data_IF_124851636468
#
_entry.id   IF_124851636468
#
_cell.length_a   1.000
_cell.length_b   1.000
_cell.length_c   1.000
_cell.angle_alpha   90.00
_cell.angle_beta   90.00
_cell.angle_gamma   90.00
#
_symmetry.space_group_name_H-M   'P 1'
#
loop_
_entity.id
_entity.type
_entity.pdbx_description
1 polymer ?
#
# COMPACT_ATOMS: atom_id res chain seq x y z
N UNK A 1 -10.03 23.04 -3.31
CA UNK A 1 -10.41 22.62 -4.08
C UNK A 1 -9.66 22.24 -5.73
N UNK A 2 -9.34 21.25 -6.18
CA UNK A 2 -8.56 21.28 -7.36
C UNK A 2 -9.49 21.25 -8.88
N UNK A 3 -9.70 22.28 -9.17
CA UNK A 3 -10.30 22.51 -9.81
C UNK A 3 -10.28 21.55 -11.69
N UNK A 4 -9.17 21.18 -11.13
CA UNK A 4 -8.11 19.94 -12.74
C UNK A 4 -8.57 18.76 -12.24
N UNK A 5 -9.16 17.84 -11.02
CA UNK A 5 -9.76 17.17 -10.49
C UNK A 5 -11.13 17.16 -10.82
N UNK A 6 -11.86 17.92 -10.56
CA UNK A 6 -13.28 17.85 -11.00
C UNK A 6 -13.22 17.70 -12.62
N UNK A 7 -12.80 18.38 -13.33
CA UNK A 7 -12.89 18.27 -15.25
C UNK A 7 -12.17 16.75 -15.09
N UNK A 8 -11.26 16.39 -14.60
CA UNK A 8 -10.71 14.91 -14.39
C UNK A 8 -11.69 13.76 -14.72
N UNK A 9 -12.28 13.81 -13.44
CA UNK A 9 -13.27 12.20 -13.24
C UNK A 9 -14.52 13.13 -14.11
N UNK A 10 -14.73 13.78 -15.15
CA UNK A 10 -15.97 13.93 -15.82
C UNK A 10 -16.41 12.68 -16.42
N UNK A 11 -15.46 11.65 -17.42
CA UNK A 11 -15.75 10.89 -18.59
C UNK A 11 -14.88 9.62 -18.36
N UNK A 12 -13.48 9.52 -18.16
CA UNK A 12 -12.90 8.46 -18.41
C UNK A 12 -12.49 8.07 -17.05
N UNK A 13 -12.09 8.45 -15.96
CA UNK A 13 -11.43 8.05 -14.86
C UNK A 13 -12.14 7.23 -13.94
N UNK A 14 -11.65 5.90 -13.88
CA UNK A 14 -12.29 4.88 -13.16
C UNK A 14 -12.19 4.55 -11.88
N UNK A 15 -10.74 4.89 -11.57
CA UNK A 15 -9.60 5.29 -10.20
C UNK A 15 -9.14 6.20 -9.76
N UNK A 16 -9.21 6.59 -8.82
CA UNK A 16 -7.97 7.51 -8.34
C UNK A 16 -6.96 7.14 -7.38
N UNK A 17 -5.56 6.81 -7.50
CA UNK A 17 -4.28 6.68 -6.44
C UNK A 17 -4.20 7.62 -6.14
N UNK A 18 -3.75 7.63 -4.92
CA UNK A 18 -3.57 8.83 -3.59
C UNK A 18 -2.66 8.55 -2.84
N UNK A 19 -1.43 9.31 -2.92
CA UNK A 19 -0.21 9.05 -2.16
C UNK A 19 0.86 10.11 -1.88
N UNK A 20 -0.25 11.01 -0.91
CA UNK A 20 0.55 12.16 -0.39
C UNK A 20 1.52 12.41 0.58
N UNK A 21 1.57 11.29 1.71
CA UNK A 21 1.94 10.83 2.65
C UNK A 21 1.53 12.14 3.34
N UNK A 22 0.43 12.77 3.41
CA UNK A 22 0.01 13.66 4.11
C UNK A 22 -1.52 13.50 4.33
N UNK A 23 -2.01 13.29 5.51
CA UNK A 23 -3.36 12.94 5.93
C UNK A 23 -4.42 14.19 5.09
N UNK A 24 -4.17 15.27 5.63
CA UNK A 24 -5.29 16.19 5.04
C UNK A 24 -5.21 16.57 3.37
N UNK A 25 -3.95 15.84 2.72
CA UNK A 25 -4.38 16.31 1.09
C UNK A 25 -5.13 14.82 0.80
N UNK A 26 -4.96 13.94 1.51
CA UNK A 26 -6.07 12.78 1.20
C UNK A 26 -7.72 13.02 1.44
N UNK A 27 -7.33 13.96 2.15
CA UNK A 27 -8.95 14.31 3.12
C UNK A 27 -9.34 14.91 1.25
N UNK A 28 -8.15 15.98 0.70
CA UNK A 28 -8.51 17.01 -0.05
C UNK A 28 -9.05 16.34 -1.42
N UNK A 29 -8.47 14.97 -1.58
CA UNK A 29 -8.58 14.25 -2.59
C UNK A 29 -10.23 13.29 -2.74
N UNK A 30 -10.80 12.41 -1.10
CA UNK A 30 -11.50 12.47 -0.75
C UNK A 30 -12.96 13.21 -1.20
N UNK A 31 -12.71 14.54 -0.52
CA UNK A 31 -13.42 15.52 -0.81
C UNK A 31 -13.64 15.98 -2.05
N UNK A 32 -13.12 15.83 -3.30
CA UNK A 32 -12.88 16.44 -4.44
C UNK A 32 -13.68 15.06 -5.24
N UNK A 33 -13.46 14.26 -4.72
CA UNK A 33 -14.55 12.23 -5.40
C UNK A 33 -15.67 13.07 -5.04
N UNK A 34 -16.26 13.59 -3.87
CA UNK A 34 -17.59 13.76 -2.99
C UNK A 34 -18.46 14.62 -4.35
N UNK A 35 -17.28 16.13 -4.11
CA UNK A 35 -17.86 16.96 -4.61
C UNK A 35 -18.09 16.85 -6.49
N UNK A 36 -17.02 16.13 -6.61
CA UNK A 36 -17.85 15.61 -8.10
C UNK A 36 -18.98 14.55 -8.34
N UNK A 37 -19.63 14.30 -7.32
CA UNK A 37 -20.50 13.41 -7.43
C UNK A 37 -20.13 11.91 -7.85
N UNK A 38 -18.65 11.44 -7.68
CA UNK A 38 -18.21 10.52 -8.59
C UNK A 38 -18.24 9.19 -7.46
N UNK A 39 -18.38 9.15 -6.32
CA UNK A 39 -18.40 8.57 -5.07
C UNK A 39 -18.67 6.70 -5.50
N UNK A 40 -19.14 6.74 -6.18
CA UNK A 40 -19.88 5.70 -6.93
C UNK A 40 -19.32 4.59 -8.06
N UNK A 41 -18.86 5.63 -8.66
CA UNK A 41 -18.29 5.51 -10.25
C UNK A 41 -16.84 5.39 -10.16
N UNK A 42 -15.66 6.29 -9.61
CA UNK A 42 -14.38 6.38 -9.19
C UNK A 42 -13.82 5.65 -7.85
N UNK A 43 -13.07 4.11 -8.17
CA UNK A 43 -12.59 3.70 -6.83
C UNK A 43 -11.19 4.56 -6.34
N UNK A 44 -11.05 5.24 -5.06
CA UNK A 44 -10.46 5.51 -4.38
C UNK A 44 -9.02 4.47 -3.70
N UNK A 45 -8.46 4.42 -4.54
CA UNK A 45 -6.78 3.63 -4.13
C UNK A 45 -6.06 4.29 -3.74
N UNK A 46 -5.40 3.63 -2.19
CA UNK A 46 -4.26 4.23 -1.54
C UNK A 46 -2.65 4.04 -1.62
N UNK A 47 -2.22 4.84 -2.29
CA UNK A 47 -0.87 5.08 -2.01
C UNK A 47 0.19 5.16 -0.78
N UNK A 48 -0.43 5.54 0.54
CA UNK A 48 0.03 5.61 1.71
C UNK A 48 0.82 4.95 2.66
N UNK A 49 1.73 4.07 2.41
CA UNK A 49 2.77 3.29 2.77
C UNK A 49 2.74 3.04 4.39
N UNK A 50 2.43 4.22 4.78
CA UNK A 50 2.62 4.76 6.43
C UNK A 50 1.13 4.29 6.66
N UNK A 51 0.39 4.13 6.27
CA UNK A 51 -1.19 4.30 6.99
C UNK A 51 -2.37 3.72 6.26
N UNK A 52 -1.51 2.23 5.50
CA UNK A 52 -2.27 1.28 4.17
C UNK A 52 -3.50 1.05 5.12
N UNK A 53 -3.65 0.31 6.21
CA UNK A 53 -4.55 -0.65 6.97
C UNK A 53 -5.75 0.65 7.38
N UNK A 54 -5.67 1.23 7.68
CA UNK A 54 -6.17 2.27 8.45
C UNK A 54 -7.21 2.83 7.40
N UNK A 55 -5.91 3.09 6.17
CA UNK A 55 -7.06 3.67 4.73
C UNK A 55 -7.90 3.19 4.48
N UNK A 56 -7.98 1.67 4.22
CA UNK A 56 -8.64 0.94 3.89
C UNK A 56 -9.85 0.41 4.99
N UNK A 57 -9.55 0.44 6.44
CA UNK A 57 -10.56 0.62 7.56
C UNK A 57 -11.75 1.38 7.48
N UNK A 58 -11.03 2.95 7.31
CA UNK A 58 -11.78 4.19 7.24
C UNK A 58 -12.95 4.55 6.81
N UNK A 59 -14.32 4.98 7.12
CA UNK A 59 -15.07 5.37 6.27
C UNK A 59 -14.75 6.94 6.02
N UNK A 60 -14.18 7.60 5.00
CA UNK A 60 -14.21 8.76 5.14
C UNK A 60 -15.61 9.57 4.83
N UNK A 61 -15.68 10.46 5.33
CA UNK A 61 -17.04 11.40 5.06
C UNK A 61 -16.52 12.61 5.06
N UNK A 62 -17.79 12.88 4.07
CA UNK A 62 -17.52 14.27 3.46
C UNK A 62 -19.00 14.99 3.16
N UNK A 63 -19.14 16.36 3.04
CA UNK A 63 -20.29 17.15 2.70
C UNK A 63 -20.52 17.16 1.42
N UNK A 64 -21.79 16.89 1.00
CA UNK A 64 -22.72 17.83 -0.39
C UNK A 64 -23.77 17.97 -0.64
N UNK A 65 -24.47 19.31 -0.72
CA UNK A 65 -25.59 20.01 -0.31
C UNK A 65 -26.13 19.23 0.71
N UNK A 66 -25.00 19.67 2.06
CA UNK A 66 -25.34 19.66 3.84
C UNK A 66 -25.94 18.07 3.91
N UNK A 67 -25.39 17.02 2.82
CA UNK A 67 -25.49 16.01 3.31
C UNK A 67 -24.30 15.22 3.31
N UNK A 68 -24.21 13.93 4.76
CA UNK A 68 -22.91 13.60 4.12
C UNK A 68 -22.97 12.13 3.26
N UNK A 69 -21.77 12.04 2.71
CA UNK A 69 -21.28 11.18 1.89
C UNK A 69 -20.52 10.32 2.53
N UNK A 70 -20.16 9.55 2.28
CA UNK A 70 -19.35 8.26 2.83
C UNK A 70 -18.08 7.50 1.28
N UNK A 71 -17.28 7.71 1.77
CA UNK A 71 -16.24 7.03 0.59
C UNK A 71 -15.22 6.45 0.86
N UNK A 72 -15.15 4.95 1.04
CA UNK A 72 -13.99 4.32 1.05
C UNK A 72 -12.73 3.87 -0.37
N UNK A 73 -11.98 3.56 0.75
CA UNK A 73 -11.09 3.32 -0.08
C UNK A 73 -10.99 2.20 -0.40
N UNK A 74 -10.33 0.95 -1.74
CA UNK A 74 -10.79 0.15 -1.86
C UNK A 74 -9.79 -1.25 -2.77
N UNK A 75 -8.59 -0.21 -2.37
CA UNK A 75 -7.29 -0.79 -2.52
C UNK A 75 -6.25 -0.12 -1.94
N UNK A 76 -5.22 -0.91 -1.70
CA UNK A 76 -3.68 -0.39 -1.85
C UNK A 76 -2.97 -1.22 -2.29
N UNK A 77 -1.28 -0.49 -2.27
CA UNK A 77 -0.03 -1.22 -3.61
C UNK A 77 0.77 -0.41 -3.46
N UNK A 78 1.17 -0.89 -2.20
CA UNK A 78 2.54 -0.18 -1.45
C UNK A 78 3.40 -0.78 -0.61
N UNK A 79 4.72 -0.35 -0.84
CA UNK A 79 5.95 -0.88 0.08
C UNK A 79 5.81 -2.50 0.02
N UNK A 80 5.94 -3.29 0.91
CA UNK A 80 6.14 -4.63 0.97
C UNK A 80 4.93 -5.69 0.37
N UNK A 81 3.73 -5.19 0.01
CA UNK A 81 2.59 -5.36 -0.65
C UNK A 81 3.18 -5.73 -2.01
N UNK A 82 4.32 -5.12 -2.60
CA UNK A 82 4.76 -5.18 -4.21
C UNK A 82 5.46 -6.39 -4.06
N UNK A 83 5.67 -7.29 -2.78
CA UNK A 83 6.92 -8.52 -2.90
C UNK A 83 6.66 -9.70 -1.95
N UNK A 84 6.05 -9.21 -0.94
CA UNK A 84 4.90 -10.20 -0.48
C UNK A 84 3.31 -10.39 -0.56
N UNK A 85 3.06 -10.46 -1.79
CA UNK A 85 1.86 -9.91 -2.35
C UNK A 85 0.85 -11.47 -1.82
N UNK A 86 1.47 -12.66 -1.33
CA UNK A 86 0.04 -13.39 -1.37
C UNK A 86 -0.44 -12.82 0.38
N UNK A 87 0.38 -12.79 0.73
CA UNK A 87 -0.11 -12.30 2.46
C UNK A 87 -0.71 -10.60 2.26
N UNK A 88 -0.32 -9.89 1.19
CA UNK A 88 -0.93 -8.93 0.86
C UNK A 88 -2.70 -9.22 0.85
N UNK A 89 -2.47 -9.77 -0.12
CA UNK A 89 -4.03 -10.63 -0.56
C UNK A 89 -4.80 -10.76 0.69
N UNK A 90 -4.14 -11.90 1.46
CA UNK A 90 -4.83 -11.91 2.87
C UNK A 90 -5.03 -11.31 3.79
N UNK A 91 -4.38 -9.91 3.83
CA UNK A 91 -4.56 -9.05 4.87
C UNK A 91 -5.60 -7.96 4.45
N UNK A 92 -5.85 -7.86 2.89
CA UNK A 92 -7.13 -7.31 2.67
C UNK A 92 -8.43 -8.16 2.52
N UNK A 93 -8.21 -9.07 2.29
CA UNK A 93 -9.44 -9.99 2.76
C UNK A 93 -9.80 -10.00 4.17
N UNK A 94 -9.18 -9.71 5.03
CA UNK A 94 -9.26 -9.70 6.52
C UNK A 94 -9.77 -8.44 6.72
N UNK A 95 -9.29 -7.27 6.13
CA UNK A 95 -9.69 -6.54 5.95
C UNK A 95 -11.29 -6.11 5.62
N UNK A 96 -11.64 -6.35 4.31
CA UNK A 96 -12.94 -6.63 3.83
C UNK A 96 -13.93 -7.28 4.82
N UNK A 97 -13.28 -8.34 5.25
CA UNK A 97 -14.17 -8.97 6.12
C UNK A 97 -14.52 -8.33 7.23
N UNK A 98 -13.87 -7.62 7.99
CA UNK A 98 -14.09 -6.75 9.10
C UNK A 98 -15.12 -5.74 8.50
N UNK A 99 -15.07 -4.85 7.45
CA UNK A 99 -15.95 -4.01 6.99
C UNK A 99 -17.05 -4.47 7.21
N UNK A 100 -17.44 -5.85 6.32
CA UNK A 100 -18.71 -6.49 5.85
C UNK A 100 -19.32 -6.55 7.16
N UNK A 101 -18.45 -7.42 8.08
CA UNK A 101 -18.74 -7.45 9.23
C UNK A 101 -19.57 -6.26 10.14
N UNK A 102 -18.76 -5.36 10.49
CA UNK A 102 -19.19 -3.95 11.04
C UNK A 102 -18.37 -4.15 12.58
N UNK A 103 -17.31 -4.49 12.32
CA UNK A 103 -16.49 -5.26 13.46
C UNK A 103 -14.90 -5.03 13.35
N UNK A 104 -14.32 -4.29 14.42
CA UNK A 104 -12.48 -3.74 13.49
C UNK A 104 -12.09 -4.46 14.95
N UNK A 105 -11.26 -5.40 14.89
CA UNK A 105 -10.39 -6.04 15.69
C UNK A 105 -9.21 -5.50 16.32
N UNK A 106 -8.70 -5.32 17.23
CA UNK A 106 -7.66 -4.79 17.84
C UNK A 106 -6.73 -5.10 16.88
N UNK A 107 -6.76 -6.15 16.75
CA UNK A 107 -5.32 -6.60 15.76
C UNK A 107 -5.17 -6.08 14.28
N UNK A 108 -6.36 -5.74 14.01
CA UNK A 108 -6.46 -5.08 12.76
C UNK A 108 -5.67 -3.36 12.50
N UNK A 109 -5.56 -3.10 14.00
CA UNK A 109 -4.94 -1.51 13.92
C UNK A 109 -3.59 -1.77 14.61
N UNK A 110 -2.85 -2.70 15.08
CA UNK A 110 -1.98 -3.32 15.16
C UNK A 110 -1.13 -3.78 14.12
N UNK A 111 -1.97 -4.41 13.68
CA UNK A 111 -1.05 -4.46 11.81
C UNK A 111 -0.79 -3.83 11.10
N UNK A 112 -1.45 -2.31 11.26
CA UNK A 112 -0.93 -1.27 10.66
C UNK A 112 0.22 -0.36 10.83
N UNK A 113 1.02 -0.84 12.19
CA UNK A 113 2.12 -0.50 12.63
C UNK A 113 3.27 -1.41 12.04
N UNK A 114 3.14 -2.51 11.75
CA UNK A 114 3.87 -3.51 11.50
C UNK A 114 4.01 -3.45 9.96
N UNK A 115 2.92 -3.24 9.31
CA UNK A 115 3.01 -3.10 7.89
C UNK A 115 3.96 -1.71 7.23
N UNK A 116 3.32 -0.40 8.83
CA UNK A 116 4.20 0.67 8.15
C UNK A 116 5.82 0.22 8.17
N UNK A 117 6.35 -0.68 9.46
CA UNK A 117 7.56 -0.75 9.91
C UNK A 117 7.87 -1.68 8.54
N UNK A 118 7.48 -2.93 7.92
CA UNK A 118 8.14 -3.17 6.75
C UNK A 118 8.13 -2.14 5.59
N UNK A 119 7.21 -1.41 5.49
CA UNK A 119 7.54 -0.44 4.37
C UNK A 119 8.95 0.73 4.03
N UNK A 120 8.48 0.78 5.85
CA UNK A 120 10.02 1.47 5.94
C UNK A 120 11.52 0.92 5.65
N UNK A 121 11.12 -0.24 5.85
CA UNK A 121 12.70 -0.83 5.71
C UNK A 121 12.73 -1.11 4.05
N UNK A 122 11.71 -1.82 3.55
CA UNK A 122 11.42 -1.94 1.85
C UNK A 122 11.88 -0.65 1.23
N UNK A 123 11.22 0.20 1.60
CA UNK A 123 11.28 1.53 0.39
C UNK A 123 12.29 2.46 0.88
N UNK A 124 12.87 1.79 2.37
CA UNK A 124 14.04 2.80 2.93
C UNK A 124 13.23 4.16 2.64
N UNK A 125 12.48 4.39 3.90
CA UNK A 125 11.80 5.79 4.48
C UNK A 125 13.30 6.28 5.24
N UNK A 126 14.45 5.89 5.55
CA UNK A 126 15.35 6.53 5.92
C UNK A 126 16.80 7.70 5.32
N UNK A 127 16.25 7.21 4.19
CA UNK A 127 17.37 7.80 2.51
C UNK A 127 16.49 8.13 1.99
N UNK A 128 15.36 9.11 2.36
CA UNK A 128 14.36 9.52 1.34
C UNK A 128 14.06 8.62 0.38
N UNK A 129 13.49 7.19 0.59
CA UNK A 129 13.90 6.08 -0.63
C UNK A 129 14.36 6.01 -1.60
N UNK A 130 15.39 6.08 -1.55
CA UNK A 130 17.13 6.20 -2.14
C UNK A 130 17.08 4.42 -2.95
N UNK A 131 16.62 3.37 -1.92
CA UNK A 131 16.55 2.18 -1.64
C UNK A 131 15.59 1.99 -1.82
N UNK A 132 14.53 2.24 -2.24
CA UNK A 132 12.76 1.84 -3.09
C UNK A 132 13.12 0.45 -4.21
N UNK A 133 13.43 0.58 -4.79
CA UNK A 133 13.36 -0.35 -6.09
C UNK A 133 15.00 -1.52 -5.73
N UNK A 134 16.36 -1.30 -5.58
CA UNK A 134 16.92 -2.18 -4.41
C UNK A 134 16.15 -3.03 -3.37
N UNK A 135 15.69 -2.50 -2.64
CA UNK A 135 14.92 -2.95 -1.40
C UNK A 135 13.88 -4.47 -2.02
N UNK A 136 13.11 -3.62 -2.84
CA UNK A 136 12.31 -4.53 -3.52
C UNK A 136 12.95 -5.78 -3.80
N UNK A 137 13.61 -5.85 -4.92
CA UNK A 137 14.57 -6.38 -5.82
C UNK A 137 15.37 -7.65 -4.34
N UNK A 138 16.00 -6.92 -3.49
CA UNK A 138 16.58 -7.99 -2.53
C UNK A 138 15.61 -8.80 -1.84
N UNK A 139 14.27 -8.47 -1.91
CA UNK A 139 13.43 -9.19 -1.51
C UNK A 139 13.07 -10.70 -2.48
N UNK A 140 12.71 -10.06 -3.47
CA UNK A 140 12.31 -11.21 -4.69
C UNK A 140 13.92 -11.84 -4.99
N UNK A 141 15.22 -11.69 -4.24
CA UNK A 141 16.44 -12.23 -4.69
C UNK A 141 16.72 -12.85 -3.50
N UNK A 142 15.77 -12.60 -2.51
CA UNK A 142 16.02 -13.32 -1.31
C UNK A 142 15.29 -15.23 -1.74
N UNK A 143 14.09 -14.56 -2.30
CA UNK A 143 12.99 -15.61 -2.66
C UNK A 143 13.35 -16.27 -4.11
N UNK A 144 14.46 -15.44 -4.58
CA UNK A 144 15.18 -16.62 -5.44
C UNK A 144 14.27 -16.63 -7.06
N UNK A 145 13.52 -15.28 -7.05
CA UNK A 145 12.87 -14.40 -8.23
C UNK A 145 13.74 -14.04 -9.21
N UNK A 146 14.72 -13.49 -8.91
CA UNK A 146 15.73 -12.46 -9.33
C UNK A 146 17.22 -12.90 -8.60
N UNK A 147 18.15 -12.42 -9.41
CA UNK A 147 19.62 -12.86 -9.62
C UNK A 147 20.72 -12.45 -8.73
N UNK A 148 19.78 -10.91 -8.57
CA UNK A 148 20.46 -9.96 -7.91
C UNK A 148 19.53 -8.90 -7.80
N UNK A 149 20.12 -7.53 -7.53
CA UNK A 149 19.49 -5.74 -6.70
C UNK A 149 18.97 -5.05 -8.22
N UNK A 150 20.39 -5.13 -9.03
CA UNK A 150 20.48 -3.91 -9.94
C UNK A 150 19.18 -3.42 -10.55
N UNK A 151 19.41 -2.39 -10.59
CA UNK A 151 18.36 -1.15 -11.26
C UNK A 151 18.91 -0.90 -12.84
N UNK A 152 17.59 -0.19 -13.59
CA UNK A 152 18.08 0.32 -14.73
C UNK A 152 19.32 1.75 -14.62
N UNK A 153 19.22 2.74 -13.31
CA UNK A 153 20.26 3.61 -13.03
C UNK A 153 21.08 2.84 -12.18
N UNK A 154 22.55 2.63 -12.86
CA UNK A 154 23.48 1.69 -11.72
C UNK A 154 23.73 2.06 -10.20
N UNK A 155 23.11 3.48 -10.23
CA UNK A 155 23.80 4.51 -8.98
C UNK A 155 22.42 4.32 -7.94
N UNK A 156 21.37 3.42 -8.24
CA UNK A 156 19.87 2.93 -6.90
C UNK A 156 20.56 1.62 -6.93
N UNK A 157 21.07 1.68 -5.37
CA UNK A 157 21.82 0.46 -4.92
C UNK A 157 20.92 0.49 -3.23
N UNK A 158 21.39 -0.46 -2.59
CA UNK A 158 20.77 -0.67 -1.71
C UNK A 158 21.58 0.86 -0.61
N UNK A 159 21.01 1.47 0.46
CA UNK A 159 21.66 1.66 1.17
C UNK A 159 21.92 1.54 1.99
N UNK A 160 23.47 2.68 2.55
CA UNK A 160 23.86 1.30 4.29
C UNK A 160 22.80 1.49 4.80
N UNK A 161 23.19 0.13 5.50
CA UNK A 161 21.79 -0.41 6.70
C UNK A 161 20.62 -0.79 6.12
N UNK A 162 20.68 -0.75 4.86
CA UNK A 162 18.95 -0.75 4.68
C UNK A 162 19.00 -2.80 4.85
N UNK A 163 19.85 -3.40 4.60
CA UNK A 163 19.99 -4.73 4.55
C UNK A 163 19.47 -5.32 6.12
N UNK A 164 20.19 -4.83 7.30
CA UNK A 164 19.96 -4.95 8.33
C UNK A 164 18.79 -5.18 8.69
N UNK A 165 17.74 -3.67 8.22
CA UNK A 165 16.68 -3.65 8.27
C UNK A 165 15.65 -4.35 7.90
N UNK A 166 15.87 -4.59 6.27
CA UNK A 166 15.41 -5.99 6.27
C UNK A 166 15.64 -7.57 6.68
N UNK A 167 16.57 -7.94 7.42
CA UNK A 167 17.04 -8.62 7.74
C UNK A 167 15.92 -8.59 9.15
N UNK A 168 16.00 -7.49 10.12
CA UNK A 168 15.06 -7.09 11.40
C UNK A 168 13.85 -7.47 11.15
N UNK A 169 12.72 -6.64 10.07
CA UNK A 169 11.35 -7.07 9.76
C UNK A 169 11.09 -8.24 9.39
N UNK A 170 12.13 -8.93 8.64
CA UNK A 170 11.70 -10.29 8.12
C UNK A 170 11.36 -11.07 9.53
N UNK A 171 12.78 -10.85 10.20
CA UNK A 171 12.52 -11.79 11.88
C UNK A 171 11.58 -11.21 12.59
N UNK A 172 12.00 -10.03 12.50
CA UNK A 172 10.53 -9.67 13.79
C UNK A 172 9.03 -9.30 13.02
N UNK A 173 8.64 -10.02 11.97
CA UNK A 173 7.42 -10.27 11.28
C UNK A 173 7.29 -11.35 10.38
N UNK A 174 7.46 -12.39 10.88
CA UNK A 174 7.70 -13.73 9.89
C UNK A 174 5.87 -13.68 9.50
N UNK A 175 5.20 -13.33 9.61
CA UNK A 175 3.81 -13.56 9.13
C UNK A 175 3.45 -12.47 8.16
N UNK A 176 3.92 -11.49 8.06
CA UNK A 176 4.19 -10.51 6.90
C UNK A 176 4.93 -11.30 5.41
N UNK A 177 6.14 -12.07 5.51
CA UNK A 177 6.24 -12.22 4.18
C UNK A 177 5.56 -13.67 3.53
N UNK A 178 5.63 -14.09 2.37
CA UNK A 178 5.22 -15.02 1.77
C UNK A 178 6.05 -16.00 0.93
N UNK A 179 7.31 -16.46 1.94
CA UNK A 179 8.93 -17.19 1.43
C UNK A 179 7.92 -18.68 1.17
N UNK A 180 7.31 -19.04 2.30
CA UNK A 180 7.30 -20.11 2.19
C UNK A 180 6.59 -20.83 0.92
N UNK A 181 5.39 -19.92 0.75
CA UNK A 181 4.29 -20.03 -0.57
C UNK A 181 5.29 -19.58 -1.85
N UNK A 182 6.16 -18.76 -1.70
CA UNK A 182 7.30 -18.70 -2.93
C UNK A 182 7.72 -19.73 -3.20
N UNK A 183 8.63 -20.69 -2.65
CA UNK A 183 9.55 -21.66 -2.43
C UNK A 183 8.48 -22.75 -2.55
N UNK A 184 7.59 -23.03 -2.58
CA UNK A 184 6.20 -23.80 -2.98
C UNK A 184 6.21 -24.03 -4.20
N UNK A 185 6.20 -22.59 -4.98
CA UNK A 185 5.89 -22.14 -6.54
C UNK A 185 6.97 -22.03 -7.62
N UNK A 186 8.24 -21.66 -6.85
CA UNK A 186 9.22 -21.24 -7.97
C UNK A 186 9.43 -22.52 -8.72
N UNK A 187 9.70 -23.52 -8.62
CA UNK A 187 10.07 -24.53 -9.84
C UNK A 187 9.20 -24.15 -10.97
N UNK A 188 7.73 -24.16 -10.52
CA UNK A 188 6.75 -24.53 -11.47
C UNK A 188 6.78 -22.66 -12.56
N UNK A 189 6.80 -22.09 -11.55
CA UNK A 189 7.31 -20.27 -12.19
C UNK A 189 8.25 -19.99 -13.06
N UNK A 190 9.45 -20.37 -12.39
CA UNK A 190 10.87 -20.30 -13.58
C UNK A 190 11.30 -21.44 -14.47
N UNK A 191 10.65 -22.60 -14.19
CA UNK A 191 10.89 -23.83 -14.80
C UNK A 191 9.98 -24.36 -15.80
#
# INVERSE_FOLDING_TARGET
>A
MIPELKSALSVAVVAVKTAPFNRYRTLDVIRGVVEAGAEDRVAVYTGNDDHIVLDLLEPFTSLRDGKEVRVRVRGGLLGHWSVWTRRAVEQLARIHAAIDSGTIDADLLALNSKITDCNRAVFDVEHDFAGCIPGCHEILRRQGLLEGTWCLNPDEVLSPGQTEELDRVHAGYPEMNDDAFVAENLERWLG
#
